data_IF_127165227115
#
_entry.id   IF_127165227115
#
_cell.length_a   1.000
_cell.length_b   1.000
_cell.length_c   1.000
_cell.angle_alpha   90.00
_cell.angle_beta   90.00
_cell.angle_gamma   90.00
#
_symmetry.space_group_name_H-M   'P 1'
#
loop_
_entity.id
_entity.type
_entity.pdbx_description
1 polymer ?
#
# COMPACT_ATOMS: atom_id res chain seq x y z
N UNK A 1 16.07 -46.54 47.28
CA UNK A 1 16.53 -44.96 47.97
C UNK A 1 15.58 -44.39 47.00
N UNK A 2 14.97 -43.57 47.72
CA UNK A 2 13.77 -42.53 47.99
C UNK A 2 13.69 -41.69 46.98
N UNK A 3 12.20 -41.53 46.60
CA UNK A 3 11.44 -40.33 45.75
C UNK A 3 12.07 -38.76 45.71
N UNK A 4 11.45 -38.23 45.06
CA UNK A 4 11.38 -36.75 45.48
C UNK A 4 10.19 -36.17 44.37
N UNK A 5 9.12 -36.28 44.55
CA UNK A 5 8.43 -35.15 43.93
C UNK A 5 8.09 -33.68 44.11
N UNK A 6 8.41 -32.82 43.06
CA UNK A 6 7.57 -31.41 44.07
C UNK A 6 7.35 -30.74 42.42
N UNK A 7 5.68 -30.92 42.13
CA UNK A 7 5.43 -30.25 41.69
C UNK A 7 5.01 -28.69 42.01
N UNK A 8 5.40 -27.60 41.59
CA UNK A 8 5.08 -26.30 41.53
C UNK A 8 4.78 -25.54 40.18
N UNK A 9 3.46 -25.38 40.07
CA UNK A 9 2.19 -25.08 39.49
C UNK A 9 2.71 -23.43 40.15
N UNK A 10 3.17 -22.16 39.30
CA UNK A 10 2.65 -21.33 39.59
C UNK A 10 2.52 -20.54 38.14
N UNK A 11 0.87 -19.91 37.98
CA UNK A 11 0.64 -19.34 36.76
C UNK A 11 1.39 -17.94 37.01
N UNK A 12 1.72 -17.19 36.49
CA UNK A 12 1.58 -15.44 36.12
C UNK A 12 1.20 -15.04 35.02
N UNK A 13 0.29 -14.64 34.22
CA UNK A 13 0.21 -13.80 33.34
C UNK A 13 -0.25 -12.57 33.70
N UNK A 14 1.03 -11.69 33.45
CA UNK A 14 0.48 -10.07 33.62
C UNK A 14 0.78 -9.79 32.25
N UNK A 15 -0.08 -9.13 31.70
CA UNK A 15 -0.09 -8.07 31.13
C UNK A 15 0.33 -7.00 30.85
N UNK A 16 1.55 -6.18 30.27
CA UNK A 16 1.80 -4.54 30.60
C UNK A 16 2.04 -4.25 29.01
N UNK A 17 0.73 -4.11 28.89
CA UNK A 17 0.87 -2.70 28.48
C UNK A 17 1.40 -1.81 27.51
N UNK A 18 1.34 -1.21 26.69
CA UNK A 18 1.72 -0.05 25.56
C UNK A 18 2.48 0.96 26.72
N UNK A 19 3.72 1.14 26.23
CA UNK A 19 4.66 2.34 26.29
C UNK A 19 4.33 3.29 25.18
N UNK A 20 3.68 4.30 25.37
CA UNK A 20 3.84 5.26 24.46
C UNK A 20 4.65 6.27 25.13
N UNK A 21 5.32 6.86 24.55
CA UNK A 21 6.44 7.42 25.24
C UNK A 21 6.13 8.88 24.54
N UNK A 22 6.11 9.81 25.63
CA UNK A 22 5.35 11.08 24.68
C UNK A 22 6.52 11.98 25.37
N UNK A 23 6.85 12.66 23.71
CA UNK A 23 7.96 13.69 23.90
C UNK A 23 7.92 14.64 22.43
N UNK A 24 6.87 15.92 23.32
CA UNK A 24 7.17 17.31 22.75
C UNK A 24 6.55 17.27 21.13
N UNK A 25 5.51 18.10 21.20
CA UNK A 25 4.90 18.63 20.05
C UNK A 25 6.29 19.47 19.11
N UNK A 26 6.91 18.97 17.72
CA UNK A 26 7.31 19.77 17.05
C UNK A 26 6.55 20.68 16.30
N UNK A 27 6.59 22.32 16.95
CA UNK A 27 6.30 23.05 15.74
C UNK A 27 6.33 22.68 14.23
N UNK A 28 5.40 22.34 13.93
CA UNK A 28 5.50 21.74 12.31
C UNK A 28 5.13 23.36 11.88
N UNK A 29 6.05 24.03 11.86
CA UNK A 29 6.43 25.45 10.83
C UNK A 29 5.58 24.46 9.54
N UNK A 30 4.85 25.81 8.33
CA UNK A 30 4.57 25.15 7.66
C UNK A 30 5.30 24.44 6.47
N UNK A 31 5.87 23.49 6.30
CA UNK A 31 7.08 23.01 5.69
C UNK A 31 6.30 22.33 4.90
N UNK A 32 6.98 22.92 3.39
CA UNK A 32 6.12 21.68 2.07
C UNK A 32 6.93 20.46 2.09
N UNK A 33 6.52 19.19 2.77
CA UNK A 33 7.40 18.17 2.99
C UNK A 33 6.36 17.42 2.28
N UNK A 34 7.44 17.11 0.98
CA UNK A 34 7.68 15.95 0.18
C UNK A 34 7.75 14.97 1.09
N UNK A 35 7.54 14.73 2.03
CA UNK A 35 8.15 13.67 3.13
C UNK A 35 6.73 12.28 2.99
N UNK A 36 7.06 11.61 1.74
CA UNK A 36 6.22 10.13 1.77
C UNK A 36 5.64 9.72 3.22
N UNK A 37 4.71 9.13 3.94
CA UNK A 37 4.49 7.98 4.93
C UNK A 37 5.21 7.01 4.17
N UNK A 38 6.19 6.78 4.02
CA UNK A 38 7.58 5.60 3.69
C UNK A 38 6.76 3.99 4.71
N UNK A 39 5.72 4.43 5.21
CA UNK A 39 4.84 3.15 6.13
C UNK A 39 3.48 3.72 5.20
N UNK A 40 3.02 4.06 4.39
CA UNK A 40 1.38 3.91 4.21
C UNK A 40 1.33 2.24 3.67
N UNK A 41 0.34 1.70 4.29
CA UNK A 41 -0.60 0.33 3.67
C UNK A 41 -0.33 0.72 2.01
N UNK A 42 -0.89 2.41 1.38
CA UNK A 42 -1.23 2.12 0.44
C UNK A 42 0.30 1.64 -1.05
N UNK A 43 1.40 1.77 0.03
CA UNK A 43 2.25 1.74 -0.91
C UNK A 43 2.60 0.24 -1.51
N UNK A 44 1.97 -0.84 -0.98
CA UNK A 44 1.84 -1.87 -1.73
C UNK A 44 1.24 -1.71 -3.04
N UNK A 45 0.51 -1.28 -3.90
CA UNK A 45 -0.39 -0.76 -4.57
C UNK A 45 0.73 -0.68 -6.47
N UNK A 46 1.51 0.80 -5.91
CA UNK A 46 2.94 0.73 -6.75
C UNK A 46 3.96 -0.42 -6.57
N UNK A 47 4.11 -1.36 -5.42
CA UNK A 47 4.85 -1.98 -4.99
C UNK A 47 4.21 -3.13 -5.92
N UNK A 48 3.15 -4.02 -5.62
CA UNK A 48 3.23 -5.16 -6.27
C UNK A 48 2.87 -4.91 -7.94
N UNK A 49 2.06 -3.85 -8.53
CA UNK A 49 1.98 -3.92 -9.81
C UNK A 49 3.36 -3.31 -10.67
N UNK A 50 4.41 -2.29 -10.20
CA UNK A 50 5.73 -2.52 -10.63
C UNK A 50 6.30 -3.99 -10.65
N UNK A 51 6.68 -4.70 -9.53
CA UNK A 51 6.88 -5.82 -9.36
C UNK A 51 6.27 -6.69 -10.74
N UNK A 52 5.44 -6.80 -11.22
CA UNK A 52 4.49 -7.76 -11.95
C UNK A 52 4.90 -7.35 -13.44
N UNK A 53 4.64 -5.81 -13.75
CA UNK A 53 5.13 -4.77 -15.02
C UNK A 53 6.57 -5.61 -15.16
N UNK A 54 7.42 -5.24 -14.16
CA UNK A 54 9.44 -5.52 -14.20
C UNK A 54 9.36 -6.86 -14.58
N UNK A 55 8.91 -7.89 -13.66
CA UNK A 55 8.62 -9.55 -14.15
C UNK A 55 8.35 -9.61 -15.66
N UNK A 56 7.18 -9.32 -16.30
CA UNK A 56 6.72 -9.34 -17.36
C UNK A 56 7.28 -8.32 -18.40
N UNK A 57 7.66 -7.35 -18.46
CA UNK A 57 8.27 -6.14 -19.72
C UNK A 57 9.22 -5.37 -19.07
N UNK A 58 10.41 -5.48 -18.04
CA UNK A 58 11.40 -5.35 -17.82
C UNK A 58 11.71 -4.25 -17.46
N UNK A 59 10.21 -3.52 -16.51
CA UNK A 59 10.34 -1.89 -16.17
C UNK A 59 11.08 -2.03 -15.59
N UNK A 60 11.69 -0.56 -14.81
CA UNK A 60 12.24 -0.35 -13.88
C UNK A 60 11.90 0.11 -12.91
N UNK A 61 11.77 -0.78 -11.91
CA UNK A 61 11.21 -1.33 -10.39
C UNK A 61 10.95 0.45 -9.69
N UNK A 62 12.15 0.82 -9.36
CA UNK A 62 12.21 2.16 -8.53
C UNK A 62 11.61 3.32 -9.09
N UNK A 63 11.79 3.38 -10.57
CA UNK A 63 11.39 4.43 -11.50
C UNK A 63 9.63 4.19 -11.34
N UNK A 64 9.18 3.02 -11.91
CA UNK A 64 7.44 3.05 -11.72
C UNK A 64 7.42 3.06 -10.20
N UNK A 65 7.52 2.29 -9.30
CA UNK A 65 7.53 3.09 -7.98
C UNK A 65 7.03 4.72 -7.90
N UNK A 66 8.79 4.85 -7.93
CA UNK A 66 8.12 6.09 -7.51
C UNK A 66 7.74 7.39 -8.28
N UNK A 67 7.32 7.20 -9.83
CA UNK A 67 6.42 8.04 -10.51
C UNK A 67 4.60 7.66 -10.32
N UNK A 68 4.54 6.45 -10.20
CA UNK A 68 3.10 5.68 -9.44
C UNK A 68 2.51 6.13 -7.90
N UNK A 69 3.50 6.33 -7.47
CA UNK A 69 3.66 7.35 -5.67
C UNK A 69 2.98 8.64 -6.23
N UNK A 70 3.76 9.46 -6.93
CA UNK A 70 3.41 10.71 -7.21
C UNK A 70 2.57 10.62 -8.32
N UNK A 71 1.59 10.00 -8.80
CA UNK A 71 0.77 10.03 -10.00
C UNK A 71 -0.43 10.84 -9.49
N UNK A 72 -0.87 11.98 -9.67
CA UNK A 72 -2.32 12.47 -9.67
C UNK A 72 -3.49 11.98 -10.23
N UNK A 73 -3.12 10.88 -10.56
CA UNK A 73 -4.26 9.92 -11.16
C UNK A 73 -4.96 8.88 -10.62
N UNK A 74 -4.49 8.33 -8.84
CA UNK A 74 -4.74 8.29 -7.60
C UNK A 74 -6.15 8.80 -7.66
N UNK A 75 -6.06 10.20 -7.68
CA UNK A 75 -7.54 10.84 -7.43
C UNK A 75 -8.31 10.32 -7.90
N UNK A 76 -8.21 10.61 -9.58
CA UNK A 76 -9.25 9.64 -10.16
C UNK A 76 -9.63 8.90 -10.25
N UNK A 77 -8.56 7.46 -10.06
CA UNK A 77 -9.16 6.12 -9.25
C UNK A 77 -9.95 6.38 -8.31
N UNK A 78 -9.75 7.09 -7.17
CA UNK A 78 -10.71 6.92 -5.89
C UNK A 78 -11.69 7.84 -5.73
N UNK A 79 -12.04 8.35 -6.83
CA UNK A 79 -13.12 9.55 -7.03
C UNK A 79 -12.76 10.77 -6.00
N UNK A 80 -11.32 11.39 -6.11
CA UNK A 80 -10.65 12.40 -5.32
C UNK A 80 -10.15 13.53 -6.21
N UNK A 81 -10.43 14.44 -6.05
CA UNK A 81 -10.29 15.92 -6.67
C UNK A 81 -8.26 16.01 -6.36
N UNK A 82 -7.57 16.17 -7.65
CA UNK A 82 -6.45 15.49 -7.90
C UNK A 82 -5.90 14.93 -6.61
N UNK A 83 -5.31 14.16 -6.27
CA UNK A 83 -4.68 13.44 -4.87
C UNK A 83 -3.87 12.30 -5.63
N UNK A 84 -2.52 12.84 -5.01
CA UNK A 84 -1.46 11.69 -5.26
C UNK A 84 -1.87 10.48 -4.04
N UNK A 85 -0.97 9.33 -4.31
CA UNK A 85 -0.89 8.45 -2.92
C UNK A 85 -0.63 8.95 -1.49
N UNK A 86 0.18 9.91 -2.04
CA UNK A 86 0.82 10.72 -0.75
C UNK A 86 -0.45 11.13 -0.06
N UNK A 87 -0.95 12.44 -0.63
CA UNK A 87 -2.30 12.81 -0.20
C UNK A 87 -3.35 11.80 0.30
N UNK A 88 -3.51 11.04 -0.01
CA UNK A 88 -4.46 10.13 -0.01
C UNK A 88 -4.01 9.39 1.37
N UNK A 89 -3.32 8.95 1.39
CA UNK A 89 -1.83 8.15 2.95
C UNK A 89 -2.18 8.94 3.86
N UNK A 90 -2.13 10.57 3.91
CA UNK A 90 -2.19 11.52 4.77
C UNK A 90 -3.63 11.45 5.63
N UNK A 91 -4.79 11.54 4.40
CA UNK A 91 -5.82 11.61 4.74
C UNK A 91 -6.51 10.46 5.33
N UNK A 92 -6.20 9.01 5.02
CA UNK A 92 -6.48 7.89 5.49
C UNK A 92 -5.74 8.10 7.09
N UNK A 93 -4.37 8.46 7.09
CA UNK A 93 -3.94 8.17 8.41
C UNK A 93 -4.27 9.61 9.65
N UNK A 94 -4.57 10.21 8.66
CA UNK A 94 -5.70 11.34 10.19
C UNK A 94 -7.22 10.81 10.13
N UNK A 95 -7.69 9.73 9.82
CA UNK A 95 -8.76 9.24 9.69
C UNK A 95 -10.07 9.97 8.83
N UNK A 96 -9.96 10.74 8.13
CA UNK A 96 -10.83 11.90 6.80
C UNK A 96 -11.04 10.44 5.45
N UNK A 97 -10.30 8.98 5.46
CA UNK A 97 -10.65 8.39 4.72
C UNK A 97 -10.65 6.80 5.64
N UNK A 98 -11.63 5.98 5.50
CA UNK A 98 -11.34 4.29 5.26
C UNK A 98 -10.40 3.59 4.16
N UNK A 99 -9.79 3.17 5.05
CA UNK A 99 -8.93 1.94 4.33
C UNK A 99 -9.28 0.46 3.88
N UNK A 100 -9.68 0.23 3.53
CA UNK A 100 -10.46 -1.49 3.14
C UNK A 100 -8.88 -1.82 3.14
N UNK A 101 -8.47 -2.81 4.17
CA UNK A 101 -7.18 -3.63 4.09
C UNK A 101 -7.34 -4.78 3.52
N UNK A 102 -8.70 -5.67 3.62
CA UNK A 102 -9.20 -7.05 3.15
C UNK A 102 -9.45 -6.71 1.42
N UNK A 103 -9.79 -5.56 1.15
CA UNK A 103 -9.85 -5.38 -0.18
C UNK A 103 -8.33 -4.78 -0.93
N UNK A 104 -7.88 -4.04 0.07
CA UNK A 104 -6.31 -3.89 -0.78
C UNK A 104 -5.35 -5.20 -0.78
N UNK A 105 -5.21 -5.82 0.15
CA UNK A 105 -4.86 -7.25 -0.04
C UNK A 105 -5.12 -8.00 -0.95
N UNK A 106 -6.65 -8.13 -1.19
CA UNK A 106 -7.08 -8.84 -2.57
C UNK A 106 -6.52 -8.47 -3.72
N UNK A 107 -6.48 -6.71 -3.72
CA UNK A 107 -5.89 -6.32 -5.30
C UNK A 107 -4.90 -6.55 -5.45
N UNK A 108 -3.32 -6.39 -4.47
CA UNK A 108 -2.34 -6.49 -4.54
C UNK A 108 -2.22 -8.12 -5.47
N UNK A 109 -2.88 -9.10 -3.96
CA UNK A 109 -2.79 -10.76 -4.47
C UNK A 109 -3.32 -11.08 -6.08
N UNK A 110 -4.40 -10.45 -6.54
CA UNK A 110 -4.48 -10.28 -8.15
C UNK A 110 -3.74 -10.07 -9.25
N UNK A 111 -3.19 -8.68 -8.42
CA UNK A 111 -2.15 -8.05 -9.44
C UNK A 111 -0.51 -9.46 -9.80
N UNK A 112 -0.66 -9.49 -8.68
CA UNK A 112 0.94 -10.34 -8.49
C UNK A 112 0.87 -11.36 -9.64
N UNK A 113 -0.50 -12.27 -9.24
CA UNK A 113 -1.38 -13.41 -9.75
C UNK A 113 -1.51 -13.39 -11.69
N UNK A 114 -1.97 -12.16 -11.71
CA UNK A 114 -2.24 -11.92 -13.38
C UNK A 114 -1.05 -12.62 -13.90
N UNK A 115 -0.76 -13.15 -15.26
CA UNK A 115 0.03 -13.87 -16.20
C UNK A 115 0.38 -12.47 -17.55
N UNK A 116 1.40 -12.87 -17.60
CA UNK A 116 2.37 -11.62 -18.65
C UNK A 116 1.45 -11.63 -19.65
N UNK A 117 0.47 -12.79 -20.24
CA UNK A 117 -0.14 -12.80 -21.23
C UNK A 117 -1.71 -12.18 -20.97
N UNK A 118 -1.59 -11.92 -20.03
CA UNK A 118 -2.98 -11.53 -19.62
C UNK A 118 -3.39 -10.14 -20.37
N UNK A 119 -4.55 -9.95 -20.77
CA UNK A 119 -4.96 -8.65 -21.69
C UNK A 119 -5.11 -7.48 -20.67
N UNK A 120 -5.77 -7.90 -19.79
CA UNK A 120 -5.26 -6.72 -18.77
C UNK A 120 -4.00 -6.12 -18.19
N UNK A 121 -3.21 -6.64 -17.89
CA UNK A 121 -1.56 -6.23 -17.81
C UNK A 121 -0.75 -5.81 -19.46
N UNK A 122 -1.47 -6.51 -20.37
CA UNK A 122 -0.87 -6.09 -21.51
C UNK A 122 -1.31 -4.74 -22.17
N UNK A 123 -2.75 -4.49 -21.43
CA UNK A 123 -3.06 -2.96 -21.73
C UNK A 123 -2.82 -2.46 -21.12
N UNK A 124 -2.85 -2.65 -19.84
CA UNK A 124 -1.65 -1.39 -18.92
C UNK A 124 -0.55 -0.80 -19.03
N UNK A 125 0.10 -1.27 -20.67
CA UNK A 125 1.14 -1.20 -21.47
C UNK A 125 1.04 -0.62 -22.30
N UNK A 126 -0.14 -0.25 -23.39
CA UNK A 126 -0.45 -0.32 -24.44
C UNK A 126 0.54 0.75 -25.25
N UNK A 127 0.70 0.38 -26.16
CA UNK A 127 1.85 1.00 -27.71
C UNK A 127 3.29 1.64 -27.48
N UNK A 128 3.76 0.30 -27.05
CA UNK A 128 5.39 -0.28 -26.95
C UNK A 128 5.97 1.09 -26.69
N UNK A 129 5.65 2.14 -25.27
CA UNK A 129 6.30 2.68 -24.00
C UNK A 129 6.31 2.22 -22.95
N UNK A 130 7.50 1.56 -22.53
CA UNK A 130 7.97 1.12 -21.60
C UNK A 130 7.93 1.96 -20.02
N UNK A 131 7.41 2.82 -20.37
CA UNK A 131 7.44 3.76 -19.35
C UNK A 131 6.08 4.74 -18.92
N UNK A 132 4.66 4.25 -20.35
CA UNK A 132 3.52 5.47 -19.98
C UNK A 132 3.06 4.80 -18.78
N UNK A 133 3.27 5.51 -18.12
CA UNK A 133 2.35 5.41 -16.44
C UNK A 133 0.88 5.47 -16.31
N UNK A 134 0.44 6.54 -17.27
CA UNK A 134 -0.99 6.76 -17.39
C UNK A 134 -2.27 5.49 -17.47
N UNK A 135 -1.34 4.72 -18.35
CA UNK A 135 -2.42 3.55 -18.71
C UNK A 135 -2.28 2.65 -17.75
N UNK A 136 -1.31 2.72 -17.04
CA UNK A 136 -1.37 1.52 -15.07
C UNK A 136 -2.96 1.77 -14.92
N UNK A 137 -3.26 2.95 -14.91
CA UNK A 137 -4.57 2.64 -13.80
C UNK A 137 -5.95 1.87 -14.58
N UNK A 138 -5.47 1.36 -16.19
CA UNK A 138 -6.56 0.54 -16.44
C UNK A 138 -6.57 -0.98 -15.88
N UNK A 139 -5.16 -1.63 -15.28
CA UNK A 139 -4.80 -2.69 -14.48
C UNK A 139 -6.21 -2.31 -13.39
N UNK A 140 -5.63 -1.65 -12.17
CA UNK A 140 -6.59 -1.09 -11.06
C UNK A 140 -7.81 -1.06 -11.28
N UNK A 141 -8.82 -0.34 -12.50
CA UNK A 141 -9.68 -0.62 -13.32
C UNK A 141 -10.35 -1.65 -13.21
N UNK A 142 -9.53 -2.41 -13.86
CA UNK A 142 -9.96 -4.20 -14.34
C UNK A 142 -10.23 -4.77 -13.39
N UNK A 143 -9.89 -4.37 -12.20
CA UNK A 143 -10.03 -5.41 -11.28
C UNK A 143 -10.54 -4.91 -9.96
N UNK A 144 -11.39 -6.03 -9.53
CA UNK A 144 -12.99 -5.14 -9.24
C UNK A 144 -12.11 -4.45 -7.35
N UNK A 145 -11.48 -5.66 -6.88
CA UNK A 145 -10.89 -5.30 -5.38
C UNK A 145 -10.30 -4.29 -5.57
N UNK A 146 -9.48 -3.93 -6.32
CA UNK A 146 -8.69 -2.86 -6.10
C UNK A 146 -9.61 -1.23 -5.63
N UNK A 147 -11.06 -1.83 -6.40
CA UNK A 147 -12.43 -0.46 -6.68
C UNK A 147 -12.54 -0.11 -4.87
N UNK A 148 -12.59 -1.03 -3.81
CA UNK A 148 -13.51 -0.76 -2.88
C UNK A 148 -12.02 -0.56 -1.56
N UNK A 149 -10.70 -0.46 -1.80
CA UNK A 149 -9.88 0.01 -1.19
C UNK A 149 -10.35 1.12 -0.51
N UNK A 150 -10.93 2.12 -0.58
CA UNK A 150 -10.74 3.38 -0.29
C UNK A 150 -12.05 4.12 -0.27
N UNK A 151 -12.73 4.50 1.17
CA UNK A 151 -13.91 4.79 1.49
C UNK A 151 -13.73 6.26 1.97
N UNK A 152 -14.93 7.50 1.46
CA UNK A 152 -15.21 8.40 2.43
C UNK A 152 -15.31 7.21 4.28
#
# INVERSE_FOLDING_TARGET
>A
MTRSPLLLILISSFLISCGFETGNPVHLSEENNNSSPIHSALYVLPTSSCDRLSQCFGWNLNDCQNELWANPGWGSFFSFNPATLNQISNAVYNQDLNLNTDSLASCSDEIINLSCEDEVLNRAVVDGEPNNQENIFQLFESINSCKDIISP
#
